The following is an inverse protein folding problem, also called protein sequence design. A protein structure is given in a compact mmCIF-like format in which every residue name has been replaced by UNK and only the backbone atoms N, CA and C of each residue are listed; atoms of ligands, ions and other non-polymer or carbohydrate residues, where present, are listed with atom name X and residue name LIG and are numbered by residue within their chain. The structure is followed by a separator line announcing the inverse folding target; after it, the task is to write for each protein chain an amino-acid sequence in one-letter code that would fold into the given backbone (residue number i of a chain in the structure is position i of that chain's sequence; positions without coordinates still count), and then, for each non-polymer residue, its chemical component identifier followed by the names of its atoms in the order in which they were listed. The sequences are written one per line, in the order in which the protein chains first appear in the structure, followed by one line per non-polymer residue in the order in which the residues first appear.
data_IF_670260853314
#
_entry.id   IF_670260853314
#
_cell.length_a   1.000
_cell.length_b   1.000
_cell.length_c   1.000
_cell.angle_alpha   90.00
_cell.angle_beta   90.00
_cell.angle_gamma   90.00
#
_symmetry.space_group_name_H-M   'P 1'
#
loop_
_entity.id
_entity.type
_entity.pdbx_description
1 polymer ?
#
# COMPACT_ATOMS: atom_id res chain seq x y z
N UNK A 1 -2.30 1.27 -5.03
CA UNK A 1 -1.65 2.57 -4.62
C UNK A 1 -1.29 2.28 -3.01
N UNK A 2 0.04 2.66 -2.50
CA UNK A 2 -0.01 2.62 -1.41
C UNK A 2 -0.16 4.35 -0.61
N UNK A 3 -0.93 4.46 0.03
CA UNK A 3 -0.60 6.00 0.69
C UNK A 3 -1.04 5.81 2.39
N UNK A 4 0.03 6.34 3.16
CA UNK A 4 -0.01 6.47 4.57
C UNK A 4 -0.16 4.91 5.46
N UNK A 5 0.45 4.42 4.99
CA UNK A 5 0.64 3.15 5.06
C UNK A 5 -1.08 1.91 4.80
N UNK A 6 -1.46 2.61 3.97
CA UNK A 6 -2.74 1.81 3.53
C UNK A 6 -2.68 1.58 2.00
N UNK A 7 -2.95 0.35 1.75
CA UNK A 7 -3.31 0.42 0.10
C UNK A 7 -4.16 0.14 -0.52
N UNK A 8 -4.78 1.08 -1.49
CA UNK A 8 -5.64 1.54 -1.74
C UNK A 8 -5.60 0.82 -3.80
N UNK A 9 -6.65 0.15 -4.37
CA UNK A 9 -7.03 -0.16 -5.57
C UNK A 9 -7.81 0.86 -6.01
N UNK A 10 -7.36 0.87 -7.88
CA UNK A 10 -8.54 2.09 -8.64
C UNK A 10 -9.48 1.77 -8.32
N UNK A 11 -10.43 2.96 -8.87
CA UNK A 11 -12.16 3.04 -8.41
C UNK A 11 -12.91 3.74 -9.48
N UNK A 12 -11.36 4.26 -10.77
CA UNK A 12 -12.35 4.85 -11.76
C UNK A 12 -11.45 6.09 -11.93
N UNK A 13 -12.12 6.87 -13.00
CA UNK A 13 -11.37 8.01 -13.22
C UNK A 13 -12.65 9.10 -13.84
N UNK A 14 -12.68 10.36 -13.25
CA UNK A 14 -14.03 10.77 -13.77
C UNK A 14 -13.26 12.96 -13.79
N UNK A 15 -13.18 13.50 -14.65
CA UNK A 15 -12.71 14.94 -15.17
C UNK A 15 -10.87 15.37 -14.69
N UNK A 16 -10.52 13.91 -15.49
CA UNK A 16 -8.75 13.71 -14.79
C UNK A 16 -8.74 13.30 -13.48
N UNK A 17 -9.35 13.32 -12.30
CA UNK A 17 -9.40 13.21 -11.11
C UNK A 17 -9.33 11.38 -10.90
N UNK A 18 -8.79 10.86 -10.39
CA UNK A 18 -8.55 9.41 -10.11
C UNK A 18 -9.23 9.13 -9.25
N UNK A 19 -9.82 8.53 -8.72
CA UNK A 19 -10.35 7.72 -7.44
C UNK A 19 -9.90 6.09 -6.78
N UNK A 20 -9.82 6.39 -5.68
CA UNK A 20 -9.19 4.97 -5.13
C UNK A 20 -9.83 5.17 -3.65
N UNK A 21 -10.43 3.18 -3.95
CA UNK A 21 -10.70 2.64 -2.51
C UNK A 21 -9.81 1.97 -1.99
N UNK A 22 -9.94 1.58 -0.17
CA UNK A 22 -9.12 0.72 0.37
C UNK A 22 -9.51 -0.72 -0.18
N UNK A 23 -7.90 -1.01 -0.28
CA UNK A 23 -8.24 -2.57 -0.71
C UNK A 23 -8.61 -3.76 0.11
N UNK A 24 -8.55 -3.20 1.10
CA UNK A 24 -9.38 -3.84 2.40
C UNK A 24 -11.09 -3.74 2.23
N UNK A 25 -11.54 -3.20 1.44
CA UNK A 25 -13.05 -2.39 1.26
C UNK A 25 -14.10 -3.73 1.24
N UNK A 26 -13.93 -4.64 0.68
CA UNK A 26 -14.45 -5.87 0.32
C UNK A 26 -14.44 -7.03 2.25
N UNK A 27 -13.24 -7.13 2.48
CA UNK A 27 -12.80 -8.14 3.39
C UNK A 27 -12.62 -7.50 4.83
N UNK A 28 -12.77 -6.34 4.98
CA UNK A 28 -12.84 -5.27 6.41
C UNK A 28 -13.96 -4.60 6.65
N UNK A 29 -15.01 -4.36 5.35
CA UNK A 29 -15.85 -3.14 5.20
C UNK A 29 -15.74 -1.65 5.23
N UNK A 30 -14.35 -1.29 4.57
CA UNK A 30 -13.74 -0.26 4.87
C UNK A 30 -14.09 0.42 3.99
N UNK A 31 -14.23 1.54 4.39
CA UNK A 31 -14.86 2.91 3.66
C UNK A 31 -13.86 3.96 2.77
N UNK A 32 -12.55 3.79 3.54
CA UNK A 32 -11.75 4.07 3.43
C UNK A 32 -11.03 4.50 1.82
N UNK A 33 -10.96 5.69 1.32
CA UNK A 33 -11.41 6.56 -0.20
C UNK A 33 -10.27 7.35 -0.05
N UNK A 34 -9.65 7.71 -1.35
CA UNK A 34 -8.56 9.01 -1.37
C UNK A 34 -9.02 9.20 -2.90
N UNK A 35 -8.31 10.53 -3.24
CA UNK A 35 -8.33 10.81 -4.72
C UNK A 35 -7.15 11.49 -5.41
N UNK A 36 -6.90 11.13 -5.91
CA UNK A 36 -5.84 11.95 -6.84
C UNK A 36 -5.87 12.79 -7.71
N UNK A 37 -5.59 14.10 -7.92
CA UNK A 37 -6.44 15.55 -8.93
C UNK A 37 -4.85 15.41 -9.94
N UNK A 38 -5.47 15.99 -10.99
CA UNK A 38 -4.49 15.93 -12.23
C UNK A 38 -3.18 16.77 -12.08
N UNK A 39 -2.81 17.47 -11.18
CA UNK A 39 -1.61 17.91 -10.50
C UNK A 39 -0.90 16.97 -9.55
N UNK A 40 -1.81 15.85 -9.49
CA UNK A 40 -0.79 14.74 -8.75
C UNK A 40 -1.51 15.12 -7.12
N UNK A 41 -1.61 16.14 -6.56
CA UNK A 41 -1.90 16.08 -4.88
C UNK A 41 -3.41 14.62 -5.09
N UNK A 42 -2.93 14.69 -3.85
CA UNK A 42 -3.97 13.06 -3.35
C UNK A 42 -4.37 13.80 -2.04
N UNK A 43 -5.80 13.77 -1.90
CA UNK A 43 -6.73 14.15 -0.84
C UNK A 43 -7.38 13.07 -0.01
N UNK A 44 -7.60 13.05 0.81
CA UNK A 44 -8.51 11.93 1.84
C UNK A 44 -9.96 12.34 1.65
N UNK A 45 -10.53 11.27 1.23
CA UNK A 45 -11.94 11.35 0.79
C UNK A 45 -12.43 11.07 2.20
N UNK A 46 -12.64 9.70 2.40
CA UNK A 46 -12.60 9.04 3.81
C UNK A 46 -11.64 8.33 4.41
N UNK A 47 -11.74 8.40 5.88
CA UNK A 47 -11.14 7.81 6.45
C UNK A 47 -11.18 6.45 6.27
N UNK A 48 -10.11 5.45 6.96
CA UNK A 48 -10.20 3.95 7.06
C UNK A 48 -10.98 3.65 8.08
N UNK A 49 -11.34 2.64 8.64
CA UNK A 49 -12.29 1.81 9.78
C UNK A 49 -12.05 0.41 9.58
N UNK A 50 -12.10 -0.14 10.82
CA UNK A 50 -12.16 -1.65 10.70
C UNK A 50 -10.83 -2.06 10.54
N UNK A 51 -9.61 -1.51 10.60
CA UNK A 51 -8.47 -2.31 10.26
C UNK A 51 -7.45 -1.29 10.52
N UNK A 52 -5.87 -1.93 10.81
CA UNK A 52 -4.85 -0.86 11.38
C UNK A 52 -4.26 -0.32 9.93
N UNK A 53 -2.64 -0.03 10.14
CA UNK A 53 -2.40 0.44 8.41
C UNK A 53 -1.31 -1.09 8.33
N UNK A 54 -0.93 -1.26 7.26
CA UNK A 54 0.30 -2.68 6.57
C UNK A 54 1.24 -2.29 7.62
N UNK A 55 1.62 -3.44 8.10
CA UNK A 55 2.97 -3.52 9.09
C UNK A 55 4.30 -2.82 8.15
N UNK A 56 5.06 -1.69 8.16
CA UNK A 56 6.15 -1.62 8.04
C UNK A 56 7.00 -3.12 7.38
N UNK A 57 7.31 -4.01 6.92
CA UNK A 57 7.89 -5.03 7.17
C UNK A 57 9.36 -4.72 6.50
N UNK A 58 9.59 -3.68 6.00
CA UNK A 58 10.78 -3.45 5.23
C UNK A 58 12.07 -3.93 5.86
N UNK A 59 12.41 -3.92 6.99
CA UNK A 59 13.56 -4.34 8.07
C UNK A 59 13.34 -5.71 8.26
N UNK A 60 12.42 -6.52 8.44
CA UNK A 60 12.38 -8.01 8.00
C UNK A 60 12.71 -8.72 6.66
N UNK A 61 12.37 -7.97 5.53
CA UNK A 61 12.60 -8.09 4.43
C UNK A 61 14.01 -7.91 3.82
N UNK A 62 14.66 -6.87 4.89
CA UNK A 62 16.04 -6.71 4.51
C UNK A 62 17.13 -7.90 5.02
N UNK A 63 16.41 -7.90 6.24
CA UNK A 63 17.05 -9.26 6.85
C UNK A 63 16.62 -10.20 6.23
N UNK A 64 15.64 -11.00 5.70
CA UNK A 64 15.62 -12.40 5.26
C UNK A 64 16.50 -12.11 3.60
N UNK A 65 16.49 -11.21 2.92
CA UNK A 65 17.65 -10.80 1.85
C UNK A 65 19.08 -11.17 2.56
N UNK A 66 19.31 -10.55 3.37
CA UNK A 66 20.65 -10.26 3.83
C UNK A 66 21.21 -11.68 4.38
N UNK A 67 20.20 -12.82 4.60
CA UNK A 67 20.52 -14.47 5.32
C UNK A 67 20.71 -14.72 4.09
N UNK A 68 19.81 -14.54 2.59
CA UNK A 68 20.14 -15.34 1.19
C UNK A 68 21.17 -14.97 0.76
N UNK A 69 21.55 -13.56 0.41
CA UNK A 69 22.85 -13.28 0.10
C UNK A 69 24.09 -13.95 1.28
N UNK A 70 23.97 -13.97 1.98
CA UNK A 70 25.27 -15.00 2.56
C UNK A 70 25.49 -16.08 2.29
N UNK A 71 23.89 -16.91 2.21
CA UNK A 71 24.17 -18.49 1.97
C UNK A 71 24.80 -18.62 0.81
N UNK A 72 23.90 -17.58 0.10
CA UNK A 72 24.74 -17.98 -1.65
C UNK A 72 26.08 -17.82 -1.58
N UNK A 73 26.89 -16.75 -1.06
CA UNK A 73 28.31 -16.73 -0.59
C UNK A 73 28.92 -17.69 0.13
N UNK A 74 28.29 -18.57 0.85
CA UNK A 74 29.03 -19.96 1.43
C UNK A 74 28.87 -21.43 0.71
N UNK A 75 27.61 -21.15 -0.38
CA UNK A 75 27.11 -22.52 -0.67
C UNK A 75 28.10 -22.92 -1.83
N UNK A 76 29.03 -22.30 -2.36
CA UNK A 76 29.88 -22.93 -3.34
C UNK A 76 31.37 -22.60 -3.14
N UNK A 77 31.49 -22.94 -1.71
CA UNK A 77 33.48 -22.54 -1.21
C UNK A 77 33.37 -23.78 -1.10
#
# INVERSE_FOLDING_TARGET
MEHDGFMYVNNGLKNGITYFKCNKAQSHFCMGSIKKSIDGTITIVKRHNGHAREPDNTIVVNNFRNVLKHRAATENA
#
